data_IF_713875589964
#
_entry.id   IF_713875589964
#
_cell.length_a   1.000
_cell.length_b   1.000
_cell.length_c   1.000
_cell.angle_alpha   90.00
_cell.angle_beta   90.00
_cell.angle_gamma   90.00
#
_symmetry.space_group_name_H-M   'P 1'
#
loop_
_entity.id
_entity.type
_entity.pdbx_description
1 polymer ?
#
# COMPACT_ATOMS: atom_id res chain seq x y z
N UNK A 1 11.38 2.38 19.52
CA UNK A 1 9.21 2.40 18.82
C UNK A 1 8.84 1.09 18.53
N UNK A 2 7.51 0.73 19.04
CA UNK A 2 6.95 -0.58 18.54
C UNK A 2 7.37 -1.24 17.77
N UNK A 3 7.11 -2.45 17.11
CA UNK A 3 7.26 -3.00 15.92
C UNK A 3 5.87 -2.78 15.14
N UNK A 4 4.53 -2.61 16.39
CA UNK A 4 3.50 -2.21 15.94
C UNK A 4 2.99 -0.59 15.02
N UNK A 5 3.85 0.28 15.88
CA UNK A 5 3.91 1.68 14.90
C UNK A 5 4.37 1.59 14.26
N UNK A 6 5.70 1.13 13.63
CA UNK A 6 6.47 0.65 12.59
C UNK A 6 5.79 -0.12 11.45
N UNK A 7 4.93 -0.36 11.49
CA UNK A 7 4.15 -1.30 10.58
C UNK A 7 2.79 -0.38 10.15
N UNK A 8 1.90 0.46 11.31
CA UNK A 8 1.23 1.29 10.70
C UNK A 8 1.82 2.30 10.43
N UNK A 9 2.61 3.16 10.07
CA UNK A 9 3.78 3.98 9.58
C UNK A 9 4.26 3.46 8.17
N UNK A 10 4.75 2.18 7.71
CA UNK A 10 4.43 1.45 6.65
C UNK A 10 3.28 1.09 6.08
N UNK A 11 2.36 0.90 6.64
CA UNK A 11 0.82 0.35 5.57
C UNK A 11 0.88 2.43 5.56
N UNK A 12 0.91 3.05 6.22
CA UNK A 12 0.66 4.73 5.80
C UNK A 12 1.44 4.94 4.41
N UNK A 13 2.39 4.37 4.39
CA UNK A 13 3.51 5.31 3.41
C UNK A 13 2.85 4.25 2.13
N UNK A 14 2.48 2.93 2.41
CA UNK A 14 1.66 1.98 0.98
C UNK A 14 0.85 2.52 0.32
N UNK A 15 -0.50 3.53 1.42
CA UNK A 15 -1.77 3.86 1.20
C UNK A 15 -1.07 5.36 0.23
N UNK A 16 -0.38 6.22 0.24
CA UNK A 16 0.29 7.60 0.05
C UNK A 16 0.91 6.81 -1.42
N UNK A 17 1.70 6.12 -1.58
CA UNK A 17 1.43 5.55 -2.89
C UNK A 17 0.81 4.95 -3.39
N UNK A 18 -0.07 4.75 -3.17
CA UNK A 18 -1.53 4.65 -3.55
C UNK A 18 -2.21 5.61 -4.29
N UNK A 19 -2.30 6.71 -3.90
CA UNK A 19 -2.79 8.12 -3.66
C UNK A 19 -1.43 8.62 -5.00
N UNK A 20 -0.63 8.30 -4.93
CA UNK A 20 0.11 9.62 -6.29
C UNK A 20 -0.58 8.77 -7.68
N UNK A 21 -0.37 7.56 -7.17
CA UNK A 21 -0.41 6.82 -8.44
C UNK A 21 -2.05 6.49 -8.92
N UNK A 22 -2.95 7.06 -7.79
CA UNK A 22 -4.52 7.18 -8.70
C UNK A 22 -4.20 8.88 -9.25
N UNK A 23 -3.97 9.86 -8.52
CA UNK A 23 -3.63 11.35 -8.85
C UNK A 23 -2.65 10.79 -10.50
N UNK A 24 -1.67 10.40 -10.80
CA UNK A 24 -1.14 10.45 -12.35
C UNK A 24 -1.73 9.52 -13.10
N UNK A 25 -2.64 8.72 -12.44
CA UNK A 25 -3.22 8.11 -13.70
C UNK A 25 -4.36 8.91 -14.00
N UNK A 26 -5.55 9.50 -13.23
CA UNK A 26 -6.83 10.26 -12.99
C UNK A 26 -6.32 11.52 -13.44
N UNK A 27 -5.47 12.18 -13.18
CA UNK A 27 -5.46 13.45 -13.07
C UNK A 27 -4.15 13.76 -14.55
N UNK A 28 -3.27 12.83 -14.05
CA UNK A 28 -2.28 12.89 -15.64
C UNK A 28 -2.26 12.12 -16.79
N UNK A 29 -3.59 11.32 -16.89
CA UNK A 29 -3.92 10.73 -17.89
C UNK A 29 -3.09 9.77 -18.33
N UNK A 30 -2.63 9.40 -17.85
CA UNK A 30 -1.40 8.25 -18.49
C UNK A 30 -1.85 7.12 -18.29
N UNK A 31 -3.15 7.06 -17.84
CA UNK A 31 -3.33 5.29 -17.69
C UNK A 31 -5.15 5.60 -18.03
N UNK A 32 -5.85 4.48 -18.86
CA UNK A 32 -7.09 4.49 -18.95
C UNK A 32 -7.82 4.66 -17.20
N UNK A 33 -8.98 5.21 -17.44
CA UNK A 33 -9.75 4.87 -15.90
C UNK A 33 -9.85 3.13 -15.15
N UNK A 34 -10.09 2.47 -15.80
CA UNK A 34 -9.89 1.01 -15.55
C UNK A 34 -8.64 0.90 -14.77
N UNK A 35 -7.68 1.15 -15.13
CA UNK A 35 -6.05 0.62 -15.85
C UNK A 35 -5.96 1.41 -14.35
N UNK A 36 -6.03 2.90 -14.04
CA UNK A 36 -5.79 3.57 -13.07
C UNK A 36 -6.08 2.80 -11.35
N UNK A 37 -7.33 2.41 -11.47
CA UNK A 37 -7.85 1.89 -10.56
C UNK A 37 -7.31 0.42 -9.95
N UNK A 38 -7.29 -0.37 -11.03
CA UNK A 38 -6.16 -1.69 -11.06
C UNK A 38 -4.99 -1.61 -10.67
N UNK A 39 -4.36 -0.71 -10.76
CA UNK A 39 -2.71 -0.03 -10.24
C UNK A 39 -3.07 0.74 -8.55
N UNK A 40 -3.54 1.35 -8.53
CA UNK A 40 -4.24 1.75 -7.12
C UNK A 40 -4.34 0.82 -6.50
N UNK A 41 -5.27 0.00 -6.60
CA UNK A 41 -5.97 -0.90 -5.51
C UNK A 41 -4.53 -1.82 -5.42
N UNK A 42 -4.28 -2.38 -6.50
CA UNK A 42 -3.09 -3.46 -6.98
C UNK A 42 -1.61 -3.12 -5.57
N UNK A 43 -1.00 -1.80 -6.02
CA UNK A 43 -0.21 -1.34 -4.73
C UNK A 43 -0.62 -1.10 -3.55
N UNK A 44 -1.92 -0.54 -3.36
CA UNK A 44 -1.85 -0.85 -1.80
C UNK A 44 -2.66 -2.31 -1.49
N UNK A 45 -2.88 -3.19 -2.56
CA UNK A 45 -2.83 -4.74 -1.43
C UNK A 45 -2.19 -5.10 -1.34
N UNK A 46 -0.74 -5.37 -2.27
CA UNK A 46 0.42 -5.82 -2.28
C UNK A 46 1.30 -5.42 -1.50
N UNK A 47 1.02 -4.17 -1.31
CA UNK A 47 1.96 -3.34 -0.53
C UNK A 47 1.54 -3.70 1.06
N UNK A 48 0.35 -3.53 1.36
CA UNK A 48 -0.13 -3.87 2.70
C UNK A 48 0.25 -5.36 3.41
N UNK A 49 0.15 -6.30 2.30
CA UNK A 49 0.35 -7.74 2.84
C UNK A 49 1.72 -7.81 2.40
N UNK A 50 2.77 -7.11 1.75
CA UNK A 50 3.93 -7.33 1.94
C UNK A 50 4.67 -6.76 3.02
N UNK A 51 3.85 -5.45 3.87
CA UNK A 51 4.23 -4.77 4.96
C UNK A 51 4.17 -5.82 6.14
N UNK A 52 2.77 -6.59 6.07
CA UNK A 52 2.14 -7.70 6.98
C UNK A 52 3.65 -8.79 7.20
N UNK A 53 4.01 -9.50 6.03
CA UNK A 53 4.38 -10.66 5.94
C UNK A 53 5.89 -10.28 6.76
N UNK A 54 6.49 -9.28 6.45
CA UNK A 54 7.88 -8.39 6.27
C UNK A 54 7.64 -7.85 7.95
N UNK A 55 6.56 -7.92 8.72
CA UNK A 55 6.46 -6.93 10.17
C UNK A 55 6.11 -7.90 10.86
N UNK A 56 5.14 -8.89 10.77
CA UNK A 56 4.54 -9.91 11.45
C UNK A 56 5.41 -10.66 12.55
N UNK A 57 5.78 -11.14 13.46
CA UNK A 57 6.33 -11.58 14.44
C UNK A 57 6.74 -13.13 13.80
N UNK A 58 7.50 -14.02 13.53
CA UNK A 58 7.33 -15.01 13.78
C UNK A 58 6.89 -16.22 14.98
N UNK A 59 5.79 -16.35 15.12
CA UNK A 59 5.12 -16.97 16.34
C UNK A 59 3.55 -16.69 16.47
N UNK A 60 2.44 -17.54 16.42
CA UNK A 60 1.34 -17.81 16.32
C UNK A 60 1.22 -16.71 17.54
N UNK A 61 -0.16 -15.73 16.80
CA UNK A 61 -0.62 -14.69 16.92
C UNK A 61 -1.59 -14.67 18.43
N UNK A 62 -1.04 -13.11 19.33
CA UNK A 62 -1.91 -12.83 20.38
C UNK A 62 -2.69 -12.50 19.57
#
# INVERSE_FOLDING_TARGET
MGLRQKRQELVGLVGAIGVVIAIAGFVGGYLSPGATIVWTLGVWIVGTMLVRVFTDPPGPGK
#
